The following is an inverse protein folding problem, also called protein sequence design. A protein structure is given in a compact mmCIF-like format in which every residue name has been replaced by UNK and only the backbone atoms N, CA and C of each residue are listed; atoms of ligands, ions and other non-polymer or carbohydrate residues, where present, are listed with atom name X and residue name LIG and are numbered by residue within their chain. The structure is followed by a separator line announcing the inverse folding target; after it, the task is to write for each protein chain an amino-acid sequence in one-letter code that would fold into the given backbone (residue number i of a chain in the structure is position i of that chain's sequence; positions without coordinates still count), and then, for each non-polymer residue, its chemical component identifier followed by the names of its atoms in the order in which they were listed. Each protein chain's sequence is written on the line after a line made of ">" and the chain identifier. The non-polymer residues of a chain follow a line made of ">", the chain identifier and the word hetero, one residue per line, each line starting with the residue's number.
data_IF_352668556408
#
_entry.id   IF_352668556408
#
_cell.length_a   1.000
_cell.length_b   1.000
_cell.length_c   1.000
_cell.angle_alpha   90.00
_cell.angle_beta   90.00
_cell.angle_gamma   90.00
#
_symmetry.space_group_name_H-M   'P 1'
#
loop_
_entity.id
_entity.type
_entity.pdbx_description
1 polymer ?
#
# COMPACT_ATOMS: atom_id res chain seq x y z
N UNK A 1 13.97 -14.89 -1.00
CA UNK A 1 15.25 -15.25 -0.63
C UNK A 1 15.69 -15.68 0.90
N UNK A 2 14.51 -16.25 1.10
CA UNK A 2 14.53 -16.65 2.95
C UNK A 2 13.90 -17.82 2.74
N UNK A 3 13.85 -19.24 3.61
CA UNK A 3 13.65 -20.26 3.77
C UNK A 3 13.24 -20.26 5.55
N UNK A 4 12.03 -20.29 5.60
CA UNK A 4 11.58 -20.84 7.09
C UNK A 4 11.09 -21.88 7.28
N UNK A 5 11.98 -22.65 7.88
CA UNK A 5 11.45 -24.06 8.07
C UNK A 5 11.51 -24.64 9.44
N UNK A 6 9.60 -25.36 9.48
CA UNK A 6 9.14 -25.55 10.90
C UNK A 6 9.01 -27.17 10.75
N UNK A 7 9.46 -27.93 12.17
CA UNK A 7 9.34 -28.96 11.96
C UNK A 7 8.13 -29.62 13.04
N UNK A 8 7.57 -30.78 12.61
CA UNK A 8 6.34 -31.00 13.20
C UNK A 8 6.63 -32.72 13.57
N UNK A 9 5.98 -33.15 15.00
CA UNK A 9 5.73 -34.55 15.22
C UNK A 9 4.07 -34.45 14.69
N UNK A 10 4.09 -36.03 14.76
CA UNK A 10 2.60 -36.50 14.77
C UNK A 10 2.34 -36.81 15.84
N UNK A 11 0.90 -35.92 16.61
CA UNK A 11 1.13 -36.44 18.06
C UNK A 11 -0.76 -37.18 18.20
N UNK A 12 -0.71 -38.11 18.62
CA UNK A 12 -2.88 -38.17 19.13
C UNK A 12 -2.86 -37.70 20.36
N UNK A 13 -4.00 -36.70 19.76
CA UNK A 13 -4.40 -35.86 20.66
C UNK A 13 -5.84 -37.09 21.31
N UNK A 14 -5.91 -37.49 22.24
CA UNK A 14 -6.52 -38.37 23.21
C UNK A 14 -7.89 -37.94 23.36
N UNK A 15 -8.08 -36.81 23.94
CA UNK A 15 -9.21 -35.73 23.97
C UNK A 15 -10.24 -35.98 23.17
N UNK A 16 -9.61 -35.57 21.47
CA UNK A 16 -10.23 -35.74 20.03
C UNK A 16 -10.01 -36.91 19.37
N UNK A 17 -9.76 -37.82 19.66
CA UNK A 17 -9.45 -38.95 18.57
C UNK A 17 -9.04 -38.87 17.45
N UNK A 18 -7.98 -37.85 17.74
CA UNK A 18 -7.34 -37.12 15.93
C UNK A 18 -5.92 -37.22 16.00
N UNK A 19 -5.37 -37.40 15.12
CA UNK A 19 -3.73 -36.95 14.97
C UNK A 19 -3.41 -35.77 14.51
N UNK A 20 -2.63 -35.43 15.52
CA UNK A 20 -2.15 -33.28 15.11
C UNK A 20 -1.12 -33.35 15.09
N UNK A 21 -0.54 -31.97 14.24
CA UNK A 21 1.36 -31.66 14.18
C UNK A 21 1.08 -30.96 15.38
N UNK A 22 2.54 -31.30 15.85
CA UNK A 22 3.21 -31.12 17.50
C UNK A 22 4.33 -30.48 16.92
N UNK A 23 4.62 -28.98 17.56
CA UNK A 23 6.20 -28.39 16.72
C UNK A 23 7.04 -29.21 17.90
N UNK A 24 8.25 -28.85 17.57
CA UNK A 24 9.41 -29.55 17.90
C UNK A 24 10.13 -28.73 18.76
N UNK A 25 10.24 -27.52 18.28
CA UNK A 25 10.92 -26.25 18.85
C UNK A 25 10.29 -24.97 18.87
N UNK A 26 9.85 -24.00 18.32
CA UNK A 26 8.72 -23.06 18.59
C UNK A 26 7.58 -22.93 18.01
N UNK A 27 6.63 -23.19 18.72
CA UNK A 27 5.32 -23.32 17.96
C UNK A 27 5.27 -22.66 16.82
N UNK A 28 5.17 -23.24 15.89
CA UNK A 28 4.76 -23.14 14.56
C UNK A 28 3.39 -22.83 13.92
N UNK A 29 2.67 -22.31 12.31
CA UNK A 29 1.71 -22.58 12.13
C UNK A 29 0.33 -23.60 12.25
N UNK A 30 1.10 -24.51 12.03
CA UNK A 30 0.46 -26.11 12.27
C UNK A 30 0.46 -26.73 13.97
N UNK A 31 0.88 -26.29 14.60
CA UNK A 31 0.87 -26.67 16.13
C UNK A 31 -0.42 -27.11 16.42
N UNK A 32 -1.20 -28.33 16.85
CA UNK A 32 -2.11 -28.88 17.29
C UNK A 32 -3.54 -28.91 15.84
N UNK A 33 -2.66 -28.36 14.98
CA UNK A 33 -4.03 -28.76 13.35
C UNK A 33 -3.99 -30.61 13.13
N UNK A 34 -5.07 -30.77 12.67
CA UNK A 34 -5.22 -31.97 12.28
C UNK A 34 -4.52 -32.27 11.17
N UNK A 35 -4.00 -33.78 10.96
CA UNK A 35 -3.12 -34.04 9.76
C UNK A 35 -4.18 -34.31 8.51
N UNK A 36 -5.16 -35.04 8.44
CA UNK A 36 -6.15 -34.95 7.79
C UNK A 36 -6.41 -33.44 7.35
N UNK A 37 -6.31 -32.29 7.97
CA UNK A 37 -6.71 -30.58 7.48
C UNK A 37 -6.50 -30.68 5.76
N UNK A 38 -7.71 -30.25 5.74
CA UNK A 38 -7.77 -29.26 4.27
C UNK A 38 -6.45 -28.33 4.06
N UNK A 39 -5.55 -27.87 3.04
CA UNK A 39 -5.32 -26.84 2.84
C UNK A 39 -6.20 -25.76 2.88
N UNK A 40 -5.95 -24.51 3.50
CA UNK A 40 -6.62 -23.66 3.43
C UNK A 40 -6.71 -22.77 2.14
N UNK A 41 -7.53 -21.70 1.34
CA UNK A 41 -7.18 -20.86 0.75
C UNK A 41 -6.27 -19.89 0.77
N UNK A 42 -5.69 -19.32 -0.17
CA UNK A 42 -4.32 -18.44 0.35
C UNK A 42 -5.11 -17.02 1.48
N UNK A 43 -4.86 -16.69 2.27
CA UNK A 43 -4.62 -15.91 3.50
C UNK A 43 -4.57 -14.25 2.56
N UNK A 44 -5.17 -13.49 3.13
CA UNK A 44 -4.98 -11.89 2.09
C UNK A 44 -3.27 -11.67 2.37
N UNK A 45 -2.82 -11.78 3.76
CA UNK A 45 -0.86 -11.54 3.04
C UNK A 45 -0.35 -12.37 2.04
N UNK A 46 -0.90 -13.74 1.67
CA UNK A 46 -0.78 -14.68 0.55
C UNK A 46 -0.87 -14.21 -0.80
N UNK A 47 -2.29 -13.42 -0.80
CA UNK A 47 -2.84 -12.83 -2.39
C UNK A 47 -1.74 -11.61 -2.29
N UNK A 48 -1.83 -11.00 -1.00
CA UNK A 48 -0.94 -9.70 -1.42
C UNK A 48 0.54 -10.24 -2.19
N UNK A 49 1.25 -11.27 -0.95
CA UNK A 49 2.63 -11.36 -1.53
C UNK A 49 2.98 -11.93 -2.83
N UNK A 50 1.01 -12.95 -3.51
CA UNK A 50 1.42 -13.51 -4.87
C UNK A 50 0.82 -11.90 -6.05
N UNK A 51 0.29 -11.14 -5.28
CA UNK A 51 0.52 -10.02 -6.73
C UNK A 51 1.74 -8.94 -6.92
N UNK A 52 2.81 -9.24 -5.73
CA UNK A 52 4.07 -8.61 -5.29
C UNK A 52 4.42 -9.11 -6.67
N UNK A 53 5.04 -10.46 -6.24
CA UNK A 53 5.56 -11.83 -7.33
C UNK A 53 5.47 -11.11 -8.56
N UNK A 54 3.50 -11.12 -8.70
CA UNK A 54 3.29 -11.20 -10.34
C UNK A 54 3.97 -9.64 -10.70
N UNK A 55 4.18 -8.73 -10.03
CA UNK A 55 4.82 -7.55 -10.30
C UNK A 55 6.53 -7.13 -10.33
N UNK A 56 7.10 -9.15 -10.07
CA UNK A 56 8.41 -9.49 -9.90
C UNK A 56 9.31 -8.30 -8.57
N UNK A 57 8.80 -8.57 -7.16
CA UNK A 57 9.16 -7.36 -6.48
C UNK A 57 8.57 -8.65 -5.00
N UNK A 58 9.48 -7.90 -3.92
CA UNK A 58 9.40 -8.59 -3.02
C UNK A 58 8.18 -7.55 -2.15
N UNK A 59 7.11 -8.66 -1.35
CA UNK A 59 5.79 -7.96 -0.63
C UNK A 59 6.29 -6.92 0.41
N UNK A 60 5.96 -5.55 0.76
CA UNK A 60 6.63 -4.61 1.70
C UNK A 60 7.33 -4.83 2.72
N UNK A 61 5.82 -5.98 3.37
CA UNK A 61 5.90 -6.46 4.89
C UNK A 61 6.81 -7.24 4.72
N UNK A 62 7.58 -7.65 3.62
CA UNK A 62 8.53 -9.05 3.83
C UNK A 62 10.28 -8.43 4.10
N UNK A 63 10.16 -7.08 3.62
CA UNK A 63 11.93 -6.65 3.28
C UNK A 63 12.15 -6.51 4.84
N UNK A 64 11.40 -5.94 6.10
CA UNK A 64 12.33 -6.20 7.09
C UNK A 64 12.81 -7.68 7.36
N UNK A 65 12.54 -8.78 7.06
CA UNK A 65 13.19 -9.70 7.24
C UNK A 65 14.17 -10.23 6.34
N UNK A 66 14.11 -9.48 5.20
CA UNK A 66 15.64 -9.43 3.97
C UNK A 66 16.49 -8.84 4.96
N UNK A 67 16.23 -7.41 5.17
CA UNK A 67 17.46 -6.37 5.98
C UNK A 67 18.16 -7.32 7.48
N UNK A 68 17.15 -8.15 7.83
CA UNK A 68 17.47 -8.88 9.32
C UNK A 68 18.91 -10.17 8.46
N UNK A 69 17.96 -10.50 7.26
CA UNK A 69 19.13 -11.92 6.87
C UNK A 69 20.08 -11.27 6.57
N UNK A 70 20.09 -10.39 5.85
CA UNK A 70 21.11 -9.59 5.28
C UNK A 70 22.71 -9.08 6.13
N UNK A 71 21.65 -8.75 7.61
CA UNK A 71 22.46 -8.23 9.02
C UNK A 71 23.11 -9.87 9.06
N UNK A 72 22.74 -10.77 9.70
CA UNK A 72 23.18 -11.91 10.12
C UNK A 72 24.35 -12.42 9.13
N UNK A 73 24.25 -12.15 7.78
CA UNK A 73 25.47 -12.87 6.98
C UNK A 73 26.22 -11.85 6.79
N UNK A 74 26.24 -10.44 7.23
CA UNK A 74 27.63 -9.65 7.22
C UNK A 74 28.23 -10.22 8.88
N UNK A 75 27.72 -10.45 9.32
CA UNK A 75 28.38 -10.92 10.68
C UNK A 75 29.13 -11.76 10.46
N UNK A 76 28.07 -12.87 9.95
CA UNK A 76 28.52 -14.62 10.25
C UNK A 76 30.10 -14.30 9.11
N UNK A 77 30.17 -13.17 7.91
CA UNK A 77 31.09 -13.08 7.08
C UNK A 77 32.37 -12.33 7.88
N UNK A 78 32.12 -11.20 8.58
CA UNK A 78 32.78 -10.65 8.90
C UNK A 78 33.62 -11.23 10.34
N UNK A 79 32.87 -12.40 10.93
CA UNK A 79 33.58 -12.74 12.68
C UNK A 79 33.44 -14.02 12.58
N UNK A 80 33.96 -15.13 11.26
CA UNK A 80 33.72 -16.62 11.62
C UNK A 80 33.98 -17.22 12.25
N UNK A 81 32.77 -18.11 13.30
CA UNK A 81 32.71 -18.61 14.41
C UNK A 81 32.00 -17.91 15.21
N UNK A 82 31.68 -16.60 15.62
CA UNK A 82 30.99 -16.14 16.40
C UNK A 82 29.27 -16.51 15.41
N UNK A 83 28.48 -17.78 16.81
CA UNK A 83 27.38 -18.26 15.41
C UNK A 83 26.41 -16.96 15.60
N UNK A 84 26.45 -16.04 16.20
CA UNK A 84 25.56 -15.02 16.32
C UNK A 84 25.67 -13.79 16.86
N UNK A 85 25.87 -12.61 16.98
CA UNK A 85 25.47 -11.44 17.80
C UNK A 85 24.34 -12.19 18.97
N UNK A 86 24.62 -11.53 20.00
CA UNK A 86 23.87 -11.86 21.31
C UNK A 86 23.09 -10.99 21.21
N UNK A 87 21.64 -11.40 20.93
CA UNK A 87 20.42 -11.06 20.69
C UNK A 87 20.22 -10.84 19.52
N UNK A 88 18.71 -9.67 19.15
CA UNK A 88 18.05 -9.69 18.18
C UNK A 88 19.00 -8.65 17.02
N UNK A 89 19.28 -8.86 15.93
CA UNK A 89 20.17 -8.02 15.38
C UNK A 89 19.23 -6.78 14.50
N UNK A 90 17.89 -7.11 14.29
CA UNK A 90 17.41 -5.63 14.02
C UNK A 90 15.68 -5.92 15.16
N UNK A 91 15.99 -4.82 15.30
CA UNK A 91 14.17 -4.12 15.69
C UNK A 91 13.69 -3.10 14.81
N UNK A 92 12.38 -3.42 14.50
CA UNK A 92 11.54 -3.05 13.70
C UNK A 92 10.40 -2.18 13.84
N UNK A 93 10.04 -1.27 14.02
CA UNK A 93 9.09 -0.20 14.43
C UNK A 93 8.26 0.52 13.12
N UNK A 94 7.24 0.17 12.95
CA UNK A 94 6.19 0.46 11.97
C UNK A 94 5.70 2.33 12.06
N UNK A 95 6.31 2.92 11.15
CA UNK A 95 5.93 4.49 11.45
C UNK A 95 4.48 4.55 10.75
N UNK A 96 3.44 5.04 11.39
CA UNK A 96 1.89 5.62 10.91
C UNK A 96 1.52 6.38 10.97
N UNK A 97 0.71 7.58 10.00
CA UNK A 97 -0.05 8.68 10.54
C UNK A 97 -0.73 8.76 11.92
N UNK A 98 -0.18 9.64 12.89
CA UNK A 98 -0.89 9.86 13.80
C UNK A 98 -2.56 10.03 13.89
N UNK A 99 -2.87 10.26 12.93
CA UNK A 99 -4.51 10.33 12.26
C UNK A 99 -4.72 9.23 10.95
N UNK A 100 -5.67 8.88 11.52
CA UNK A 100 -5.90 7.40 10.13
C UNK A 100 -6.04 8.55 8.96
N UNK A 101 -6.76 9.57 8.92
CA UNK A 101 -6.98 10.49 7.75
C UNK A 101 -6.00 11.10 6.97
N UNK A 102 -4.54 10.97 8.28
CA UNK A 102 -3.60 12.05 8.06
C UNK A 102 -3.34 12.42 6.34
N UNK A 103 -2.82 13.71 6.06
CA UNK A 103 -2.51 14.77 5.25
C UNK A 103 -1.58 15.42 5.28
N UNK A 104 -1.06 16.44 4.53
CA UNK A 104 0.13 17.26 4.81
C UNK A 104 0.37 17.72 5.88
N UNK A 105 1.60 17.38 6.64
CA UNK A 105 1.35 17.93 7.97
C UNK A 105 1.39 16.77 8.95
N UNK A 106 0.42 16.18 8.71
CA UNK A 106 -0.15 15.00 9.82
C UNK A 106 1.53 14.75 10.47
N UNK A 107 2.02 14.32 11.60
CA UNK A 107 3.05 13.52 12.21
C UNK A 107 2.69 12.50 11.93
N UNK A 108 4.16 12.02 11.99
CA UNK A 108 4.10 10.54 12.21
C UNK A 108 4.45 9.83 14.04
N UNK A 109 3.88 8.40 13.79
CA UNK A 109 3.81 7.52 15.43
C UNK A 109 4.43 6.50 14.95
N UNK A 110 4.51 5.76 16.11
CA UNK A 110 4.96 4.40 16.12
C UNK A 110 3.52 3.93 16.51
N UNK A 111 3.64 2.58 15.23
CA UNK A 111 2.19 1.98 15.37
C UNK A 111 2.44 0.24 15.49
N UNK A 112 2.14 -0.15 16.30
CA UNK A 112 1.18 -1.89 16.50
C UNK A 112 0.42 -2.17 15.33
N UNK A 113 0.40 -2.71 14.43
CA UNK A 113 -0.66 -3.34 13.83
C UNK A 113 0.14 -4.50 12.94
N UNK A 114 -0.96 -5.41 12.55
CA UNK A 114 -0.79 -6.40 11.84
C UNK A 114 -0.29 -6.26 10.77
N UNK A 115 0.74 -6.94 10.19
CA UNK A 115 1.13 -6.58 8.32
C UNK A 115 0.43 -6.16 7.29
N UNK A 116 0.30 -5.64 6.50
CA UNK A 116 -0.83 -6.14 5.05
C UNK A 116 -2.19 -4.90 5.46
N UNK A 117 -1.95 -4.68 7.11
CA UNK A 117 -3.32 -3.42 7.44
C UNK A 117 -2.60 -1.96 6.85
N UNK A 118 -1.58 -1.76 6.00
CA UNK A 118 -1.34 -0.92 5.69
C UNK A 118 -2.91 0.24 5.19
N UNK A 119 -3.29 1.06 5.21
CA UNK A 119 -4.79 2.20 4.49
C UNK A 119 -3.87 3.65 3.89
N UNK A 120 -2.69 3.47 3.73
CA UNK A 120 -1.73 4.27 2.26
C UNK A 120 -1.37 3.46 1.95
N UNK A 121 -0.96 3.22 0.36
CA UNK A 121 -0.14 2.88 -0.38
C UNK A 121 1.75 3.03 -0.23
N UNK A 122 1.93 3.53 1.02
CA UNK A 122 3.56 3.54 1.22
C UNK A 122 3.40 2.84 2.98
N UNK A 123 4.24 2.44 3.41
CA UNK A 123 4.79 2.18 4.12
C UNK A 123 6.43 2.31 4.75
N UNK A 124 6.83 2.84 6.09
CA UNK A 124 7.53 3.11 6.64
C UNK A 124 7.89 2.51 8.53
N UNK A 125 9.43 1.99 8.52
CA UNK A 125 9.86 1.72 9.14
C UNK A 125 10.97 2.22 9.94
N UNK A 126 11.11 2.29 11.31
CA UNK A 126 12.44 2.94 12.10
C UNK A 126 12.66 1.77 12.54
N UNK A 127 14.14 1.30 12.14
CA UNK A 127 15.00 0.19 11.97
C UNK A 127 16.59 0.69 12.84
N UNK A 128 16.13 -0.29 14.08
CA UNK A 128 17.62 -0.24 14.81
C UNK A 128 18.29 -1.72 14.32
N UNK A 129 19.51 -1.21 13.99
CA UNK A 129 20.59 -1.99 13.49
C UNK A 129 21.41 -2.12 13.83
N UNK A 130 22.12 -3.73 14.72
CA UNK A 130 23.24 -3.84 15.00
C UNK A 130 23.97 -4.63 14.03
N UNK A 131 24.77 -3.72 13.46
CA UNK A 131 26.10 -3.66 12.65
C UNK A 131 27.32 -4.54 12.73
N UNK A 132 28.25 -4.85 12.16
CA UNK A 132 29.44 -4.83 12.83
C UNK A 132 30.21 -4.35 13.11
N UNK A 133 30.39 -3.08 12.42
CA UNK A 133 30.88 -1.79 12.65
C UNK A 133 30.39 -0.49 13.54
N UNK A 134 29.12 -1.17 14.18
CA UNK A 134 28.37 -0.52 15.41
C UNK A 134 27.68 -1.63 15.86
N UNK A 135 28.33 -2.58 16.36
CA UNK A 135 27.95 -3.07 17.44
C UNK A 135 26.49 -2.83 18.42
N UNK A 136 26.72 -1.75 18.78
CA UNK A 136 26.15 -1.02 19.66
C UNK A 136 24.82 -0.88 19.18
N UNK A 137 24.14 -0.81 17.90
CA UNK A 137 23.54 -0.48 17.46
C UNK A 137 22.97 1.50 16.35
N UNK A 138 23.10 1.05 15.09
CA UNK A 138 22.54 2.11 14.54
C UNK A 138 21.25 2.25 13.99
N UNK A 139 20.74 3.87 13.90
CA UNK A 139 19.24 3.55 13.23
C UNK A 139 19.28 4.35 11.85
N UNK A 140 18.13 3.42 11.02
CA UNK A 140 17.75 4.21 9.90
C UNK A 140 16.10 4.14 9.78
N UNK A 141 15.88 5.23 8.42
CA UNK A 141 14.75 5.14 8.12
C UNK A 141 14.69 4.83 6.80
N UNK A 142 12.97 3.61 6.54
CA UNK A 142 12.89 2.76 5.26
C UNK A 142 11.65 3.10 5.45
N UNK A 143 11.72 3.44 3.84
CA UNK A 143 10.25 4.03 3.12
C UNK A 143 9.72 3.20 2.32
N UNK A 144 8.66 2.21 2.20
CA UNK A 144 8.34 1.51 0.24
C UNK A 144 7.27 2.26 0.12
N UNK A 145 7.08 1.42 -1.12
CA UNK A 145 5.48 1.34 -1.89
C UNK A 145 4.81 0.14 -1.33
N UNK A 146 3.79 -0.06 -1.64
CA UNK A 146 2.97 -0.95 -1.24
C UNK A 146 2.15 -1.02 -3.00
N UNK A 147 3.07 -1.91 -3.89
CA UNK A 147 3.00 -2.27 -5.30
C UNK A 147 1.61 -3.29 -5.13
N UNK A 148 1.12 -3.08 -4.05
CA UNK A 148 -0.55 -3.79 -4.25
C UNK A 148 -1.71 -2.95 -3.66
N UNK A 149 -1.51 -2.04 -3.72
CA UNK A 149 -2.21 -0.96 -3.26
C UNK A 149 -2.20 0.03 -4.19
N UNK A 150 -3.48 0.27 -5.22
CA UNK A 150 -3.62 0.77 -6.13
C UNK A 150 -2.58 1.12 -7.08
N UNK A 151 -1.55 -0.38 -7.31
CA UNK A 151 -0.32 -0.39 -8.28
C UNK A 151 1.48 0.31 -7.60
N UNK A 152 1.45 0.80 -6.13
CA UNK A 152 2.32 1.75 -5.75
C UNK A 152 2.00 3.04 -6.32
N UNK A 153 0.75 3.75 -6.94
CA UNK A 153 0.71 4.73 -7.26
C UNK A 153 0.54 5.63 -6.21
N UNK A 154 1.71 7.15 -6.58
CA UNK A 154 1.19 8.06 -5.39
C UNK A 154 0.49 8.97 -6.11
N UNK A 155 -0.42 8.76 -4.77
CA UNK A 155 -1.82 9.95 -4.36
C UNK A 155 -1.51 10.69 -3.56
N UNK A 156 -2.39 11.50 -3.30
CA UNK A 156 -1.73 12.77 -2.27
C UNK A 156 -1.85 12.21 -0.53
N UNK A 157 -2.20 11.29 -0.35
CA UNK A 157 -1.89 10.47 1.07
C UNK A 157 -0.32 9.64 1.07
N UNK A 158 -0.13 9.02 -0.19
CA UNK A 158 1.15 8.45 -0.36
C UNK A 158 2.60 9.57 -0.61
N UNK A 159 1.92 10.90 -0.80
CA UNK A 159 2.97 12.17 -0.65
C UNK A 159 2.97 12.57 0.38
N UNK A 160 2.19 13.05 0.75
CA UNK A 160 2.02 13.73 2.40
C UNK A 160 2.70 12.47 3.09
N UNK A 161 2.54 11.00 3.28
CA UNK A 161 2.99 9.91 4.37
C UNK A 161 4.79 10.28 3.88
N UNK A 162 5.34 10.00 2.28
CA UNK A 162 6.84 9.81 1.96
C UNK A 162 7.35 11.18 2.35
N UNK A 163 6.91 12.35 1.85
CA UNK A 163 7.35 13.79 2.69
C UNK A 163 7.01 13.78 4.16
N UNK A 164 6.56 13.10 4.87
CA UNK A 164 6.75 13.11 6.38
C UNK A 164 7.70 12.35 6.60
N UNK A 165 7.89 10.98 6.09
CA UNK A 165 8.94 10.04 6.58
C UNK A 165 10.59 11.13 6.46
N UNK A 166 10.39 11.61 5.08
CA UNK A 166 11.81 12.26 4.52
C UNK A 166 11.96 13.75 5.76
N UNK A 167 11.07 14.10 6.12
CA UNK A 167 11.15 15.67 7.29
C UNK A 167 11.69 15.01 8.20
N UNK A 168 11.22 13.78 8.85
CA UNK A 168 11.73 12.97 9.63
C UNK A 168 13.21 12.55 9.92
N UNK A 169 13.63 11.71 8.88
CA UNK A 169 14.56 12.04 8.39
C UNK A 169 16.09 12.81 8.45
N UNK A 170 15.30 13.79 7.96
CA UNK A 170 15.95 15.02 8.01
C UNK A 170 15.91 15.59 9.47
N UNK A 171 14.91 15.96 10.38
CA UNK A 171 15.20 16.44 11.33
C UNK A 171 15.75 15.80 12.58
N UNK A 172 15.91 14.31 12.52
CA UNK A 172 16.87 13.41 12.85
C UNK A 172 18.38 13.03 12.62
N UNK A 173 18.49 13.38 11.50
CA UNK A 173 20.00 13.22 10.63
C UNK A 173 20.48 11.70 10.57
N UNK A 174 19.09 11.17 10.32
CA UNK A 174 18.89 9.67 10.22
C UNK A 174 19.09 9.56 8.10
N UNK A 175 20.29 8.18 8.00
CA UNK A 175 19.88 7.60 6.69
C UNK A 175 18.55 7.55 6.33
N UNK A 176 17.88 7.48 5.25
CA UNK A 176 16.54 7.38 4.63
C UNK A 176 17.14 6.48 3.40
N UNK A 177 16.31 5.07 3.55
CA UNK A 177 16.68 3.79 2.08
C UNK A 177 14.87 3.79 1.78
N UNK A 178 14.56 4.23 0.41
CA UNK A 178 13.69 4.24 0.01
C UNK A 178 14.16 2.79 -0.81
N UNK A 179 12.68 2.14 -0.83
CA UNK A 179 12.37 1.02 -1.60
C UNK A 179 11.66 1.38 -2.61
N UNK A 180 11.93 1.39 -3.93
CA UNK A 180 11.23 1.79 -4.80
C UNK A 180 10.10 0.99 -6.04
N UNK A 181 8.78 0.87 -5.94
CA UNK A 181 8.14 0.01 -6.46
C UNK A 181 6.78 0.45 -6.87
N UNK A 182 6.59 1.60 -7.48
CA UNK A 182 5.59 2.02 -7.78
C UNK A 182 5.50 2.24 -9.42
N UNK A 183 4.14 3.36 -9.60
CA UNK A 183 3.88 3.12 -10.98
C UNK A 183 3.41 4.58 -11.56
N UNK A 184 4.57 5.19 -10.59
CA UNK A 184 4.26 7.38 -10.97
C UNK A 184 3.29 7.71 -10.27
N UNK A 185 2.65 8.79 -10.45
CA UNK A 185 1.63 9.45 -9.65
C UNK A 185 0.16 8.75 -10.35
N UNK A 186 -1.13 8.87 -9.44
CA UNK A 186 -1.91 8.08 -9.72
C UNK A 186 -2.96 8.57 -10.82
N UNK A 187 -3.24 8.08 -10.98
CA UNK A 187 -4.66 8.44 -12.52
C UNK A 187 -5.48 7.95 -11.96
N UNK A 188 -6.96 8.65 -12.34
CA UNK A 188 -8.27 8.38 -11.88
C UNK A 188 -9.46 8.64 -12.82
N UNK A 189 -10.24 8.69 -12.81
CA UNK A 189 -11.16 8.73 -13.71
C UNK A 189 -12.89 8.94 -12.63
N UNK A 190 -13.54 9.89 -12.64
CA UNK A 190 -14.75 10.14 -12.26
C UNK A 190 -15.70 9.24 -12.36
N UNK A 191 -16.16 7.94 -11.55
CA UNK A 191 -16.29 7.01 -11.91
C UNK A 191 -18.06 7.43 -11.70
N UNK A 192 -18.34 8.41 -11.30
CA UNK A 192 -19.58 8.40 -10.63
C UNK A 192 -20.21 9.36 -11.70
N UNK A 193 -19.57 10.06 -12.41
CA UNK A 193 -19.80 10.88 -13.92
C UNK A 193 -19.63 9.97 -14.99
N UNK A 194 -18.78 8.71 -14.96
CA UNK A 194 -18.71 7.90 -16.06
C UNK A 194 -19.66 7.17 -16.18
N UNK A 195 -20.38 6.81 -15.11
CA UNK A 195 -21.81 5.70 -14.66
C UNK A 195 -22.89 6.26 -15.18
N UNK A 196 -23.23 7.68 -15.63
CA UNK A 196 -24.49 8.23 -15.81
C UNK A 196 -24.19 9.37 -17.09
N UNK A 197 -23.08 9.94 -17.18
CA UNK A 197 -22.86 10.64 -18.18
C UNK A 197 -23.79 10.13 -19.69
N UNK A 198 -24.46 11.27 -20.57
CA UNK A 198 -25.23 11.33 -21.60
C UNK A 198 -24.38 11.58 -22.77
N UNK A 199 -23.94 11.92 -23.92
CA UNK A 199 -23.66 11.99 -25.22
C UNK A 199 -24.75 12.66 -25.53
N UNK A 200 -24.64 14.14 -25.87
CA UNK A 200 -25.77 14.91 -26.88
C UNK A 200 -25.00 14.64 -28.56
N UNK A 201 -25.68 13.56 -29.23
CA UNK A 201 -24.85 13.26 -30.50
C UNK A 201 -25.41 14.57 -31.81
N UNK A 202 -24.64 14.56 -32.70
CA UNK A 202 -24.77 15.83 -33.76
C UNK A 202 -26.40 15.29 -34.38
N UNK A 203 -26.44 13.79 -34.14
CA UNK A 203 -27.50 13.15 -34.73
C UNK A 203 -27.98 12.00 -33.84
N UNK A 204 -28.85 11.82 -33.57
CA UNK A 204 -29.60 10.87 -32.28
C UNK A 204 -29.63 9.39 -33.12
N UNK A 205 -30.10 9.61 -34.26
CA UNK A 205 -30.02 8.66 -35.66
C UNK A 205 -28.65 7.93 -35.85
N UNK A 206 -27.72 8.88 -35.85
CA UNK A 206 -26.56 8.36 -36.38
C UNK A 206 -25.34 8.76 -36.10
N UNK A 207 -24.79 8.08 -35.12
CA UNK A 207 -24.04 8.59 -33.47
C UNK A 207 -22.16 8.73 -34.26
N UNK A 208 -22.38 7.93 -35.50
CA UNK A 208 -21.06 7.94 -36.43
C UNK A 208 -21.27 9.28 -37.14
N UNK A 209 -21.81 10.78 -36.74
CA UNK A 209 -21.59 11.87 -37.18
C UNK A 209 -20.87 12.64 -36.39
N UNK A 210 -20.31 12.14 -34.96
CA UNK A 210 -20.05 12.14 -33.90
C UNK A 210 -20.99 13.22 -32.58
N UNK A 211 -20.29 13.93 -31.77
CA UNK A 211 -21.33 14.44 -30.88
C UNK A 211 -20.73 16.11 -30.66
N UNK A 212 -21.81 17.25 -29.84
CA UNK A 212 -21.37 18.27 -29.61
C UNK A 212 -20.76 18.32 -28.04
N UNK A 213 -21.56 17.63 -27.29
CA UNK A 213 -21.13 17.82 -25.61
C UNK A 213 -21.40 16.69 -24.82
N UNK A 214 -21.06 16.16 -23.53
CA UNK A 214 -21.37 15.45 -22.62
C UNK A 214 -22.28 16.02 -21.38
N UNK A 215 -23.25 15.15 -21.15
CA UNK A 215 -24.31 15.75 -20.39
C UNK A 215 -24.92 15.45 -18.78
N UNK A 216 -25.54 15.38 -18.06
CA UNK A 216 -25.87 14.83 -17.56
C UNK A 216 -28.00 15.16 -17.48
N UNK A 217 -28.39 13.87 -17.13
CA UNK A 217 -30.34 14.32 -16.27
C UNK A 217 -29.86 15.16 -15.23
N UNK A 218 -31.67 15.83 -15.11
CA UNK A 218 -31.74 16.86 -14.43
C UNK A 218 -31.62 15.56 -12.76
N UNK A 219 -31.65 14.52 -13.14
CA UNK A 219 -31.81 13.37 -12.15
C UNK A 219 -30.74 13.55 -11.56
N UNK A 220 -29.67 13.18 -12.56
CA UNK A 220 -28.27 12.59 -12.08
C UNK A 220 -27.41 14.07 -12.22
N UNK A 221 -27.67 15.14 -12.27
CA UNK A 221 -26.68 16.29 -12.11
C UNK A 221 -27.35 16.38 -10.42
N UNK A 222 -28.69 16.36 -9.84
CA UNK A 222 -28.82 16.64 -8.76
C UNK A 222 -28.49 15.49 -7.87
N UNK A 223 -28.29 14.30 -7.99
CA UNK A 223 -27.14 13.25 -7.22
C UNK A 223 -25.44 13.67 -7.12
N UNK A 224 -25.24 14.13 -8.18
CA UNK A 224 -23.66 14.18 -8.73
C UNK A 224 -22.87 15.54 -8.86
N UNK A 225 -24.11 16.18 -9.04
CA UNK A 225 -23.41 17.76 -9.24
C UNK A 225 -22.43 18.63 -8.51
N UNK A 226 -21.89 17.96 -7.41
CA UNK A 226 -20.55 18.52 -6.56
C UNK A 226 -19.67 18.52 -7.48
N UNK A 227 -19.52 17.12 -8.10
CA UNK A 227 -18.30 16.32 -9.35
C UNK A 227 -18.46 17.25 -10.36
N UNK A 228 -18.79 18.01 -10.83
CA UNK A 228 -19.05 18.59 -12.47
C UNK A 228 -19.47 20.37 -11.52
N UNK A 229 -18.92 20.70 -12.87
CA UNK A 229 -19.26 22.47 -13.29
C UNK A 229 -19.90 22.24 -14.29
N UNK A 230 -21.27 22.20 -14.54
CA UNK A 230 -22.23 22.32 -15.27
C UNK A 230 -23.35 23.08 -15.66
N UNK A 231 -23.66 23.65 -16.70
CA UNK A 231 -24.64 24.39 -17.25
C UNK A 231 -26.44 23.93 -17.40
N UNK A 232 -27.22 24.57 -17.74
CA UNK A 232 -28.56 23.96 -18.21
C UNK A 232 -28.56 24.21 -19.38
N UNK A 233 -29.06 23.53 -20.38
CA UNK A 233 -29.72 23.69 -22.11
C UNK A 233 -30.91 22.89 -21.80
N UNK A 234 -32.00 23.96 -22.13
CA UNK A 234 -32.90 23.30 -22.63
C UNK A 234 -33.18 23.12 -23.91
N UNK A 235 -33.94 22.28 -24.25
CA UNK A 235 -34.08 21.80 -26.13
C UNK A 235 -35.32 21.98 -26.44
N UNK A 236 -35.70 22.40 -27.60
CA UNK A 236 -36.60 22.53 -28.38
C UNK A 236 -37.53 21.44 -27.96
N UNK A 237 -37.11 20.12 -27.95
CA UNK A 237 -38.06 18.94 -27.64
C UNK A 237 -38.77 18.93 -26.47
N UNK A 238 -38.36 20.53 -25.26
CA UNK A 238 -38.91 20.61 -23.73
C UNK A 238 -37.70 19.72 -22.89
N UNK A 239 -36.95 18.90 -23.42
CA UNK A 239 -35.73 18.13 -22.80
C UNK A 239 -35.09 19.00 -21.80
N UNK A 240 -34.46 19.26 -21.08
CA UNK A 240 -33.57 19.79 -19.67
C UNK A 240 -32.28 18.91 -20.04
N UNK A 241 -31.21 19.23 -20.54
CA UNK A 241 -29.80 18.89 -20.65
C UNK A 241 -28.98 19.56 -19.17
N UNK A 242 -28.18 19.11 -18.27
CA UNK A 242 -27.08 19.99 -17.82
C UNK A 242 -25.67 19.17 -18.44
N UNK A 243 -25.26 20.34 -19.30
CA UNK A 243 -23.88 20.32 -20.26
C UNK A 243 -23.01 20.48 -18.89
N UNK A 244 -22.01 19.41 -19.41
CA UNK A 244 -20.97 19.25 -18.28
C UNK A 244 -19.36 20.15 -18.82
N UNK A 245 -19.47 21.15 -18.36
CA UNK A 245 -17.89 22.01 -18.62
C UNK A 245 -16.84 21.82 -17.97
N UNK A 246 -16.82 21.15 -16.72
CA UNK A 246 -15.36 20.43 -15.67
C UNK A 246 -16.13 19.28 -15.15
N UNK A 247 -15.33 18.37 -14.79
CA UNK A 247 -14.97 17.52 -14.66
C UNK A 247 -14.05 17.70 -13.29
N UNK A 248 -15.00 17.03 -11.93
CA UNK A 248 -13.92 17.70 -10.64
C UNK A 248 -13.71 16.21 -10.07
N UNK A 249 -14.66 15.38 -10.12
CA UNK A 249 -14.95 14.16 -9.14
C UNK A 249 -15.08 14.32 -7.57
N UNK A 250 -15.59 13.06 -7.42
CA UNK A 250 -15.54 12.84 -5.79
C UNK A 250 -14.73 12.44 -5.10
N UNK A 251 -13.74 11.85 -5.56
CA UNK A 251 -12.71 11.32 -5.07
C UNK A 251 -11.62 12.67 -5.36
N UNK A 252 -10.49 12.33 -4.41
CA UNK A 252 -9.76 12.65 -4.02
C UNK A 252 -7.95 11.85 -4.85
N UNK A 253 -7.17 12.38 -5.82
CA UNK A 253 -6.40 12.06 -6.25
C UNK A 253 -6.47 11.50 -7.94
N UNK A 254 -6.89 12.07 -8.55
CA UNK A 254 -7.37 11.64 -10.00
C UNK A 254 -6.20 12.36 -11.23
N UNK A 255 -5.99 13.43 -10.27
CA UNK A 255 -5.30 14.68 -11.49
C UNK A 255 -4.16 15.41 -10.81
N UNK A 256 -4.59 16.69 -11.05
CA UNK A 256 -3.48 17.79 -10.80
C UNK A 256 -2.79 17.54 -9.13
N UNK A 257 -4.00 17.23 -8.66
CA UNK A 257 -3.48 17.16 -6.91
C UNK A 257 -2.11 16.29 -6.87
N UNK A 258 -2.59 15.42 -7.97
CA UNK A 258 -1.14 14.09 -7.57
C UNK A 258 0.35 14.75 -8.12
N UNK A 259 0.12 15.55 -8.80
CA UNK A 259 1.07 16.43 -9.51
C UNK A 259 1.85 17.49 -8.64
N UNK A 260 0.84 17.98 -7.88
CA UNK A 260 1.11 18.81 -7.23
C UNK A 260 2.11 18.23 -5.81
N UNK A 261 1.78 17.11 -5.10
CA UNK A 261 2.13 16.12 -4.29
C UNK A 261 3.60 15.70 -4.47
N UNK A 262 3.74 15.33 -6.22
CA UNK A 262 5.07 14.61 -6.78
C UNK A 262 5.74 15.88 -6.51
N UNK A 263 5.81 16.73 -6.82
CA UNK A 263 6.18 17.84 -7.23
C UNK A 263 7.12 18.38 -5.32
N UNK A 264 6.12 18.32 -4.87
CA UNK A 264 6.93 18.76 -3.38
C UNK A 264 7.85 17.47 -3.11
N UNK A 265 7.62 16.00 -3.07
CA UNK A 265 8.50 14.93 -2.59
C UNK A 265 9.52 14.90 -3.70
N UNK A 266 9.22 15.68 -4.67
CA UNK A 266 11.29 15.84 -5.96
C UNK A 266 11.63 16.40 -5.55
N UNK A 267 11.29 17.70 -4.71
CA UNK A 267 12.31 18.79 -4.05
C UNK A 267 12.86 18.53 -2.55
N UNK A 268 11.56 17.64 -1.72
CA UNK A 268 12.50 17.21 -0.57
C UNK A 268 13.22 16.00 -0.75
N UNK A 269 13.05 15.36 -1.39
CA UNK A 269 14.55 13.95 -1.36
C UNK A 269 15.09 14.49 -2.58
#
# INVERSE_FOLDING_TARGET
>A
HTCIVHIYREVEDTSKHRVVYHSTSAMGPLHGVSVNEHYHPLGVLDRKRLLARKSNTTYCYDFPLAFETALEKSWASQFPGISKAKGKVLKVTELIFADQKGTWGTPLVSGERPPGLNDVGMVAWCMELSTPEFPSGRTILIVANDVTFKAGSFGPREDAFFLAVTDLACTKKLPLVYLAANSGARIGVAEEVKACFKVGWSDESIPGRGFQYIYLAPEDHARIGSSVIAHELKLESGETRWIIDTIVGKEDGLGVENLTGSGAIAGAY
#
